data_IF_199248726185
#
_entry.id   IF_199248726185
#
_cell.length_a   1.000
_cell.length_b   1.000
_cell.length_c   1.000
_cell.angle_alpha   90.00
_cell.angle_beta   90.00
_cell.angle_gamma   90.00
#
_symmetry.space_group_name_H-M   'P 1'
#
loop_
_entity.id
_entity.type
_entity.pdbx_description
1 polymer ?
#
# COMPACT_ATOMS: atom_id res chain seq x y z
N UNK A 1 -16.63 -7.13 0.13
CA UNK A 1 -15.94 -6.35 0.21
C UNK A 1 -14.55 -6.83 -0.76
N UNK A 2 -13.79 -5.88 -1.76
CA UNK A 2 -12.85 -5.69 -2.10
C UNK A 2 -11.70 -5.17 -1.68
N UNK A 3 -10.26 -5.53 -1.28
CA UNK A 3 -9.32 -4.83 -1.20
C UNK A 3 -8.29 -5.40 -1.87
N UNK A 4 -7.92 -4.21 -2.43
CA UNK A 4 -6.36 -4.78 -3.48
C UNK A 4 -5.20 -4.02 -2.22
N UNK A 5 -4.01 -4.81 -2.20
CA UNK A 5 -3.27 -4.41 -1.41
C UNK A 5 -2.00 -4.19 -2.56
N UNK A 6 -1.28 -3.14 -2.82
CA UNK A 6 0.07 -3.12 -3.18
C UNK A 6 0.98 -3.03 -2.88
N UNK A 7 2.31 -3.63 -3.12
CA UNK A 7 3.67 -3.90 -2.80
C UNK A 7 4.18 -2.87 -3.98
N UNK A 8 4.54 -1.56 -3.72
CA UNK A 8 5.41 -0.74 -4.41
C UNK A 8 7.20 -1.38 -5.24
N UNK A 9 7.66 -0.83 -6.28
CA UNK A 9 8.73 -1.23 -6.59
C UNK A 9 9.77 -0.78 -5.60
N UNK A 10 10.97 -1.45 -4.91
CA UNK A 10 12.14 -1.30 -4.36
C UNK A 10 12.91 -1.76 -5.10
N UNK A 11 14.44 -1.44 -5.41
CA UNK A 11 15.42 -2.13 -5.95
C UNK A 11 15.81 -3.05 -5.49
N UNK A 12 16.24 -3.54 -6.44
CA UNK A 12 16.19 -5.35 -6.00
C UNK A 12 17.93 -5.86 -5.07
N UNK A 13 19.06 -4.54 -5.36
CA UNK A 13 20.05 -4.40 -4.69
C UNK A 13 19.69 -4.51 -2.88
N UNK A 14 18.31 -4.39 -2.47
CA UNK A 14 17.66 -3.99 -1.01
C UNK A 14 17.78 -6.10 -0.68
N UNK A 15 17.92 -6.67 -1.82
CA UNK A 15 17.43 -8.21 -1.91
C UNK A 15 15.85 -8.78 -1.86
N UNK A 16 14.89 -8.04 -2.02
CA UNK A 16 13.34 -7.47 -2.00
C UNK A 16 12.45 -8.95 -1.37
N UNK A 17 12.46 -9.26 -0.52
CA UNK A 17 12.04 -11.11 0.57
C UNK A 17 10.42 -10.46 0.02
N UNK A 18 9.43 -11.39 -0.57
CA UNK A 18 8.45 -11.33 -0.71
C UNK A 18 7.07 -10.83 0.49
N UNK A 19 6.33 -9.74 -0.11
CA UNK A 19 5.71 -9.21 1.18
C UNK A 19 4.98 -9.49 2.18
N UNK A 20 5.83 -10.50 3.06
CA UNK A 20 5.22 -11.36 4.60
C UNK A 20 3.80 -9.87 5.12
N UNK A 21 4.15 -9.03 5.34
CA UNK A 21 3.15 -8.28 6.15
C UNK A 21 1.98 -8.03 5.38
N UNK A 22 2.28 -7.98 4.25
CA UNK A 22 0.87 -8.27 3.32
C UNK A 22 -0.03 -9.26 2.81
N UNK A 23 1.16 -10.26 2.62
CA UNK A 23 0.04 -12.13 2.79
C UNK A 23 -0.45 -12.31 4.40
N UNK A 24 0.06 -11.90 5.18
CA UNK A 24 -0.29 -11.78 6.74
C UNK A 24 -1.97 -10.95 6.64
N UNK A 25 -1.66 -9.85 6.00
CA UNK A 25 -3.11 -9.22 6.08
C UNK A 25 -3.83 -9.70 5.01
N UNK A 26 -3.59 -10.23 4.15
CA UNK A 26 -4.40 -10.65 2.82
C UNK A 26 -5.31 -11.53 3.76
N UNK A 27 -4.60 -12.52 4.47
CA UNK A 27 -4.75 -13.77 5.25
C UNK A 27 -5.72 -13.13 6.22
N UNK A 28 -5.60 -12.33 6.96
CA UNK A 28 -6.46 -11.70 8.08
C UNK A 28 -7.78 -11.07 7.42
N UNK A 29 -7.72 -10.57 6.69
CA UNK A 29 -9.17 -9.65 5.55
C UNK A 29 -9.82 -11.32 5.01
N UNK A 30 -9.52 -11.95 4.65
CA UNK A 30 -10.01 -13.03 3.50
C UNK A 30 -10.57 -14.10 5.10
N UNK A 31 -10.04 -14.31 6.07
CA UNK A 31 -10.54 -15.10 7.38
C UNK A 31 -11.67 -14.12 7.90
N UNK A 32 -11.88 -13.07 7.78
CA UNK A 32 -13.22 -11.57 7.76
C UNK A 32 -14.31 -11.75 6.89
N UNK A 33 -13.93 -12.39 5.70
CA UNK A 33 -15.00 -12.55 4.49
C UNK A 33 -14.70 -11.40 3.58
N UNK A 34 -13.56 -10.57 3.29
CA UNK A 34 -12.98 -9.89 2.54
C UNK A 34 -12.20 -10.48 1.20
N UNK A 35 -12.84 -10.01 -0.34
CA UNK A 35 -11.70 -10.86 -0.79
C UNK A 35 -10.88 -9.62 -1.22
N UNK A 36 -9.75 -10.36 -1.41
CA UNK A 36 -8.44 -9.75 -1.06
C UNK A 36 -7.43 -10.07 -2.87
N UNK A 37 -6.84 -8.95 -3.45
CA UNK A 37 -5.94 -9.07 -4.16
C UNK A 37 -4.58 -8.78 -3.82
N UNK A 38 -3.47 -8.97 -3.86
CA UNK A 38 -2.18 -8.50 -3.84
C UNK A 38 -1.80 -7.92 -5.46
N UNK A 39 -1.29 -6.83 -5.59
CA UNK A 39 -0.37 -6.49 -6.83
C UNK A 39 0.94 -5.82 -6.18
N UNK A 40 1.95 -7.02 -6.53
CA UNK A 40 3.60 -6.32 -6.79
C UNK A 40 3.96 -6.23 -7.71
N UNK A 41 4.46 -5.22 -7.59
CA UNK A 41 5.16 -4.13 -8.41
C UNK A 41 6.77 -4.43 -8.33
N UNK A 42 6.95 -5.43 -7.30
CA UNK A 42 8.67 -5.72 -7.11
C UNK A 42 8.93 -6.81 -8.60
N UNK A 43 7.97 -7.76 -8.35
CA UNK A 43 8.10 -9.25 -9.49
C UNK A 43 7.27 -8.35 -10.27
N UNK A 44 6.11 -7.84 -10.75
CA UNK A 44 5.46 -7.35 -11.86
C UNK A 44 5.67 -5.83 -12.31
N UNK A 45 7.04 -5.49 -13.29
CA UNK A 45 7.29 -4.25 -13.76
C UNK A 45 5.72 -3.20 -13.63
N UNK A 46 6.18 -1.99 -12.78
CA UNK A 46 5.11 -0.96 -12.79
C UNK A 46 4.73 -0.47 -13.77
N UNK A 47 3.28 -0.40 -14.54
CA UNK A 47 2.55 0.23 -15.65
C UNK A 47 1.05 1.09 -15.09
N UNK A 48 1.39 2.25 -15.83
CA UNK A 48 -0.32 2.62 -15.52
C UNK A 48 -1.63 1.72 -15.85
N UNK A 49 -1.28 0.87 -17.16
CA UNK A 49 -2.06 -0.21 -17.52
C UNK A 49 -2.59 -1.17 -16.48
N UNK A 50 -1.61 -1.82 -16.04
CA UNK A 50 -2.09 -2.79 -15.26
C UNK A 50 -2.15 -2.36 -14.19
N UNK A 51 -1.98 -1.37 -13.48
CA UNK A 51 -2.63 -0.66 -12.27
C UNK A 51 -4.45 -0.82 -12.48
N UNK A 52 -4.42 -0.07 -13.90
CA UNK A 52 -6.02 -0.03 -14.03
C UNK A 52 -6.58 -0.89 -14.22
N UNK A 53 -5.93 -1.95 -15.35
CA UNK A 53 -6.71 -3.01 -15.34
C UNK A 53 -7.14 -4.04 -13.98
N UNK A 54 -6.09 -3.65 -12.95
CA UNK A 54 -6.02 -4.34 -11.53
C UNK A 54 -7.75 -3.62 -11.15
N UNK A 55 -7.58 -2.37 -11.11
CA UNK A 55 -8.45 -1.55 -10.57
C UNK A 55 -9.76 -1.70 -11.28
N UNK A 56 -9.86 -2.11 -12.62
CA UNK A 56 -11.13 -2.45 -13.38
C UNK A 56 -11.68 -4.09 -13.50
N UNK A 57 -11.18 -4.62 -13.44
CA UNK A 57 -11.31 -5.95 -13.21
C UNK A 57 -11.63 -6.54 -11.77
N UNK A 58 -10.78 -5.95 -10.85
CA UNK A 58 -10.92 -6.50 -9.34
C UNK A 58 -11.70 -5.36 -8.84
N UNK A 59 -12.19 -4.25 -9.41
CA UNK A 59 -12.93 -2.95 -8.62
C UNK A 59 -12.71 -3.10 -7.70
N UNK A 60 -11.55 -2.94 -6.20
CA UNK A 60 -11.78 -2.64 -5.30
C UNK A 60 -12.89 -1.59 -4.70
N UNK A 61 -13.16 -1.31 -3.08
CA UNK A 61 -13.22 -0.35 -2.33
C UNK A 61 -12.43 -0.28 -1.47
N UNK A 62 -11.52 -0.41 -1.51
CA UNK A 62 -10.12 -0.24 -0.56
C UNK A 62 -9.09 -0.33 -1.10
N UNK A 63 -8.13 0.39 -1.33
CA UNK A 63 -6.51 0.10 -1.97
C UNK A 63 -5.78 0.42 -0.88
N UNK A 64 -4.71 -0.46 -0.35
CA UNK A 64 -3.55 0.07 -0.07
C UNK A 64 -2.42 -0.19 -0.24
N UNK A 65 -1.34 0.68 -0.07
CA UNK A 65 0.09 0.15 -0.48
C UNK A 65 1.02 0.16 1.22
N UNK A 66 1.77 -0.59 1.01
CA UNK A 66 3.23 0.11 2.03
C UNK A 66 4.14 0.53 1.68
N UNK A 67 4.61 0.71 2.49
CA UNK A 67 5.47 1.76 2.06
C UNK A 67 6.56 1.61 3.44
N UNK A 68 8.10 1.89 3.05
CA UNK A 68 9.24 1.65 3.53
C UNK A 68 10.28 2.98 3.21
N UNK A 69 10.96 2.96 4.04
CA UNK A 69 11.79 4.87 3.47
C UNK A 69 11.84 4.90 2.01
N UNK A 70 12.74 3.67 1.66
CA UNK A 70 13.10 3.63 -0.01
C UNK A 70 11.78 3.84 -1.08
N UNK A 71 10.82 3.31 -0.61
CA UNK A 71 9.82 3.33 -1.51
C UNK A 71 8.27 3.98 -1.54
N UNK A 72 8.54 4.85 -0.25
CA UNK A 72 7.74 6.53 0.15
C UNK A 72 6.91 7.33 -1.30
N UNK A 73 8.06 7.48 -1.86
CA UNK A 73 7.67 8.10 -3.36
C UNK A 73 6.82 7.53 -4.39
N UNK A 74 7.46 6.29 -4.48
CA UNK A 74 6.66 5.43 -5.50
C UNK A 74 4.93 5.21 -4.91
N UNK A 75 4.93 4.82 -3.60
CA UNK A 75 3.85 4.66 -2.75
C UNK A 75 3.28 5.69 -2.86
N UNK A 76 2.99 7.20 -3.28
CA UNK A 76 2.51 7.96 -2.93
C UNK A 76 1.93 7.99 -4.80
N UNK A 77 2.73 8.12 -5.73
CA UNK A 77 2.99 8.11 -6.76
C UNK A 77 1.41 6.90 -7.24
N UNK A 78 1.96 5.97 -6.86
CA UNK A 78 0.65 5.05 -7.19
C UNK A 78 -0.43 5.10 -6.25
N UNK A 79 -0.85 5.92 -5.28
CA UNK A 79 -2.00 5.97 -4.76
C UNK A 79 -2.65 7.21 -5.33
N UNK A 80 -1.35 8.36 -5.80
CA UNK A 80 -2.20 9.46 -6.62
C UNK A 80 -2.86 8.99 -7.60
N UNK A 81 -2.31 7.99 -8.73
CA UNK A 81 -2.58 7.63 -10.15
C UNK A 81 -4.29 6.91 -9.97
N UNK A 82 -4.05 5.85 -8.54
CA UNK A 82 -5.48 5.08 -8.31
C UNK A 82 -6.48 6.17 -8.07
N UNK A 83 -5.98 7.66 -7.85
CA UNK A 83 -7.23 8.61 -7.47
C UNK A 83 -7.43 9.20 -9.08
N UNK A 84 -6.72 9.37 -10.07
CA UNK A 84 -6.69 9.84 -11.12
C UNK A 84 -8.11 8.63 -11.99
N UNK A 85 -7.37 7.06 -11.70
CA UNK A 85 -8.47 6.71 -12.23
C UNK A 85 -9.48 6.29 -11.67
N UNK A 86 -9.90 6.16 -10.21
CA UNK A 86 -10.93 6.31 -9.44
C UNK A 86 -11.41 6.79 -8.29
N UNK A 87 -11.78 8.15 -8.62
CA UNK A 87 -11.03 9.17 -7.24
C UNK A 87 -12.48 8.20 -6.25
N UNK A 88 -13.13 7.63 -5.92
CA UNK A 88 -14.25 7.14 -5.07
C UNK A 88 -13.15 6.06 -4.06
N UNK A 89 -12.46 5.47 -5.26
CA UNK A 89 -11.80 4.30 -3.60
C UNK A 89 -10.97 4.87 -3.17
N UNK A 90 -11.12 4.42 -1.55
CA UNK A 90 -10.29 4.37 -0.26
C UNK A 90 -9.25 4.05 -0.47
N UNK A 91 -8.07 5.12 -0.14
CA UNK A 91 -6.88 4.97 -0.45
C UNK A 91 -6.13 4.76 1.15
N UNK A 92 -5.17 3.42 1.73
CA UNK A 92 -4.78 3.43 2.72
C UNK A 92 -3.13 3.42 2.17
N UNK A 93 -1.96 3.81 3.14
CA UNK A 93 -0.58 3.64 2.89
C UNK A 93 -0.37 3.94 4.14
N UNK A 94 0.63 2.19 4.40
CA UNK A 94 1.28 2.18 5.68
C UNK A 94 2.67 1.04 5.26
N UNK A 95 3.20 0.96 6.39
CA UNK A 95 4.46 0.01 6.70
C UNK A 95 5.28 -0.13 7.78
N UNK A 96 5.92 -1.25 8.17
CA UNK A 96 7.24 -0.90 8.91
C UNK A 96 8.09 0.26 8.09
N UNK A 97 7.80 1.94 8.70
CA UNK A 97 8.87 3.20 8.07
C UNK A 97 9.92 3.41 9.28
N UNK A 98 10.74 3.37 9.32
CA UNK A 98 11.50 4.11 10.56
C UNK A 98 11.20 5.87 10.13
N UNK A 99 11.12 6.60 11.21
CA UNK A 99 10.35 7.99 11.47
C UNK A 99 11.62 8.68 10.89
N UNK A 100 12.64 8.11 10.97
CA UNK A 100 14.48 9.15 11.25
C UNK A 100 14.33 9.76 9.59
N UNK A 101 14.60 10.76 9.46
CA UNK A 101 15.05 11.70 8.76
C UNK A 101 13.83 12.30 7.49
N UNK A 102 12.56 12.06 7.79
CA UNK A 102 11.35 12.70 7.09
C UNK A 102 10.78 13.39 7.77
N UNK A 103 10.45 15.03 7.68
CA UNK A 103 9.35 15.53 8.14
C UNK A 103 8.02 14.85 7.40
N UNK A 104 7.35 14.00 8.14
CA UNK A 104 6.28 13.55 7.88
C UNK A 104 4.96 14.71 7.99
N UNK A 105 4.20 14.87 7.24
CA UNK A 105 2.83 15.89 6.83
C UNK A 105 1.88 14.76 7.26
N UNK A 106 1.04 14.71 8.63
CA UNK A 106 -0.28 13.63 8.39
C UNK A 106 -0.92 14.49 7.17
N UNK A 107 -0.96 13.80 6.31
CA UNK A 107 -2.35 14.08 5.28
C UNK A 107 -3.22 13.41 5.38
N UNK A 108 -3.84 13.81 6.54
CA UNK A 108 -5.30 13.16 6.62
C UNK A 108 -6.39 14.03 5.31
N UNK A 109 -6.56 13.64 4.70
CA UNK A 109 -8.12 13.90 3.82
C UNK A 109 -8.97 12.72 3.54
N UNK A 110 -10.43 13.21 3.48
CA UNK A 110 -11.63 12.53 4.04
C UNK A 110 -11.35 10.86 2.89
N UNK A 111 -11.03 10.93 2.13
CA UNK A 111 -10.22 9.77 1.03
C UNK A 111 -8.90 8.91 1.44
N UNK A 112 -8.27 9.23 2.31
CA UNK A 112 -6.40 8.88 2.70
C UNK A 112 -6.12 9.10 4.02
N UNK A 113 -5.17 7.91 4.38
CA UNK A 113 -4.69 7.67 5.68
C UNK A 113 -3.77 6.79 5.33
N UNK A 114 -2.39 7.56 6.28
CA UNK A 114 -1.24 7.07 6.47
C UNK A 114 -1.16 6.27 7.84
N UNK A 115 -0.74 5.39 7.99
CA UNK A 115 -0.68 4.31 9.10
C UNK A 115 1.00 4.19 9.42
N UNK A 116 1.59 4.75 9.87
CA UNK A 116 2.77 4.27 10.50
C UNK A 116 2.68 3.49 12.22
N UNK A 117 3.45 2.70 12.01
CA UNK A 117 3.53 1.56 13.42
C UNK A 117 4.48 2.15 14.08
N UNK A 118 4.25 3.32 14.90
CA UNK A 118 4.86 3.74 16.06
C UNK A 118 5.31 3.16 16.86
N UNK A 119 6.81 2.28 17.44
CA UNK A 119 6.85 1.78 18.62
C UNK A 119 6.18 2.39 19.48
N UNK A 120 5.06 1.81 19.97
CA UNK A 120 4.71 1.87 21.43
C UNK A 120 5.34 2.18 22.27
N UNK A 121 5.54 3.29 22.88
CA UNK A 121 6.66 3.57 24.11
C UNK A 121 5.70 2.87 25.38
N UNK A 122 6.15 1.77 25.70
CA UNK A 122 5.87 1.04 27.14
C UNK A 122 6.04 2.17 28.39
N UNK A 123 5.17 2.82 28.85
CA UNK A 123 5.34 3.11 30.01
C UNK A 123 5.86 2.53 31.04
N UNK A 124 7.15 2.78 31.45
CA UNK A 124 7.37 2.78 32.45
C UNK A 124 7.27 3.08 34.21
#
# INVERSE_FOLDING_TARGET
MRVLLINPYYPISESPSPPLGLAFLAGALERAGIAVRILDFVVTPYSPAVLAEALESFAPALVGATSVTMSFDDAVSIIQEVKKISAQVRTVMGGPMSPFGRRQRWISSRNWILLSAAKAKRPS
#
